data_IF_968571698796
#
_entry.id   IF_968571698796
#
_cell.length_a   1.000
_cell.length_b   1.000
_cell.length_c   1.000
_cell.angle_alpha   90.00
_cell.angle_beta   90.00
_cell.angle_gamma   90.00
#
_symmetry.space_group_name_H-M   'P 1'
#
loop_
_entity.id
_entity.type
_entity.pdbx_description
1 polymer ?
#
# COMPACT_ATOMS: atom_id res chain seq x y z
N UNK A 1 7.35 13.94 15.88
CA UNK A 1 8.11 12.48 16.60
C UNK A 1 9.44 12.53 16.88
N UNK A 2 9.97 11.80 18.01
CA UNK A 2 11.17 11.32 18.36
C UNK A 2 11.20 10.17 17.09
N UNK A 3 12.59 9.75 16.90
CA UNK A 3 13.33 8.98 15.96
C UNK A 3 12.98 7.60 17.25
N UNK A 4 13.01 7.56 18.30
CA UNK A 4 13.17 6.17 19.09
C UNK A 4 11.72 5.91 19.09
N UNK A 5 10.66 6.25 19.17
CA UNK A 5 9.33 6.30 18.62
C UNK A 5 8.54 5.56 17.82
N UNK A 6 9.26 5.76 16.25
CA UNK A 6 9.08 5.87 15.20
C UNK A 6 9.49 4.41 14.91
N UNK A 7 10.61 4.31 15.33
CA UNK A 7 11.57 2.46 15.46
C UNK A 7 10.76 1.71 16.51
N UNK A 8 10.21 2.00 17.90
CA UNK A 8 9.41 1.06 18.12
C UNK A 8 8.07 0.81 17.44
N UNK A 9 7.70 1.75 16.69
CA UNK A 9 5.99 1.55 16.17
C UNK A 9 6.12 1.03 15.07
N UNK A 10 7.58 1.23 14.03
CA UNK A 10 7.65 0.27 12.99
C UNK A 10 7.86 -1.26 13.89
N UNK A 11 8.17 -1.86 14.71
CA UNK A 11 8.70 -3.30 15.36
C UNK A 11 7.52 -3.49 15.16
N UNK A 12 6.38 -3.14 15.86
CA UNK A 12 5.38 -3.69 16.52
C UNK A 12 4.11 -3.79 14.91
N UNK A 13 4.80 -2.64 14.10
CA UNK A 13 3.51 -2.73 13.19
C UNK A 13 3.52 -4.11 12.32
N UNK A 14 5.37 -3.86 11.91
CA UNK A 14 6.23 -5.34 11.25
C UNK A 14 5.77 -6.75 12.00
N UNK A 15 5.76 -6.83 13.18
CA UNK A 15 5.47 -7.95 14.31
C UNK A 15 3.86 -8.05 13.92
N UNK A 16 2.70 -7.30 13.83
CA UNK A 16 1.70 -7.52 13.95
C UNK A 16 0.83 -8.12 12.56
N UNK A 17 1.50 -7.00 11.29
CA UNK A 17 0.96 -7.17 9.99
C UNK A 17 2.20 -7.70 9.01
N UNK A 18 3.18 -8.71 9.14
CA UNK A 18 4.26 -8.69 8.53
C UNK A 18 4.59 -7.53 7.54
N UNK A 19 4.82 -7.65 6.20
CA UNK A 19 4.89 -7.00 4.66
C UNK A 19 4.28 -6.18 4.88
N UNK A 20 2.73 -5.59 5.11
CA UNK A 20 1.97 -4.92 5.50
C UNK A 20 3.02 -3.51 6.59
N UNK A 21 3.03 -4.51 7.70
CA UNK A 21 3.91 -3.31 8.33
C UNK A 21 4.84 -2.95 8.33
N UNK A 22 5.56 -3.31 7.51
CA UNK A 22 7.26 -2.94 6.50
C UNK A 22 6.55 -1.55 5.75
N UNK A 23 5.89 -1.70 5.37
CA UNK A 23 5.34 -0.53 4.14
C UNK A 23 4.74 0.24 4.94
N UNK A 24 3.78 0.26 5.97
CA UNK A 24 3.44 1.22 6.84
C UNK A 24 4.39 1.69 7.36
N UNK A 25 5.03 1.38 7.96
CA UNK A 25 6.18 1.74 8.91
C UNK A 25 7.04 2.91 7.55
N UNK A 26 7.40 2.53 6.59
CA UNK A 26 7.86 4.02 5.72
C UNK A 26 7.08 4.93 5.49
N UNK A 27 5.27 4.46 5.89
CA UNK A 27 4.67 5.81 5.27
C UNK A 27 4.93 6.68 6.82
N UNK A 28 4.68 6.04 7.59
CA UNK A 28 4.67 5.98 9.22
C UNK A 28 6.25 7.61 9.10
N UNK A 29 7.11 6.70 8.78
CA UNK A 29 8.50 7.53 9.19
C UNK A 29 8.46 8.67 7.98
N UNK A 30 8.03 8.61 6.93
CA UNK A 30 7.60 10.08 6.01
C UNK A 30 7.13 11.35 6.16
N UNK A 31 6.19 10.41 7.95
CA UNK A 31 5.03 11.74 8.23
C UNK A 31 3.86 11.47 7.56
N UNK A 32 3.33 10.31 7.49
CA UNK A 32 1.76 10.30 7.21
C UNK A 32 1.07 9.79 8.04
N UNK A 33 0.17 9.84 8.56
CA UNK A 33 -1.02 9.50 9.20
C UNK A 33 -1.28 7.62 8.68
N UNK A 34 -1.38 6.74 9.32
CA UNK A 34 -1.78 5.56 8.51
C UNK A 34 -2.39 4.86 9.08
N UNK A 35 -3.40 4.68 8.44
CA UNK A 35 -4.80 2.88 9.16
C UNK A 35 -4.01 2.25 8.50
N UNK A 36 -4.55 1.14 9.14
CA UNK A 36 -4.01 -0.56 8.92
C UNK A 36 -5.23 -1.41 8.67
N UNK A 37 -5.57 -1.91 7.51
CA UNK A 37 -6.52 -2.93 7.59
C UNK A 37 -8.14 -2.25 7.72
N UNK A 38 -8.49 -0.97 7.28
CA UNK A 38 -9.40 0.04 7.02
C UNK A 38 -10.46 -0.70 6.64
N UNK A 39 -11.47 -1.06 6.97
CA UNK A 39 -12.62 -1.63 6.65
C UNK A 39 -13.60 -0.78 5.35
N UNK A 40 -13.75 -1.45 4.03
CA UNK A 40 -14.62 -0.88 3.12
C UNK A 40 -15.79 -1.91 2.48
N UNK A 41 -16.70 -1.35 1.86
CA UNK A 41 -17.74 -2.16 1.09
C UNK A 41 -17.05 -3.60 0.07
N UNK A 42 -15.38 -3.29 -0.46
CA UNK A 42 -15.03 -4.21 -1.57
C UNK A 42 -13.94 -5.09 -0.64
N UNK A 43 -13.73 -5.24 0.76
CA UNK A 43 -13.13 -5.36 1.71
C UNK A 43 -11.66 -4.71 2.26
N UNK A 44 -10.90 -5.10 3.47
CA UNK A 44 -10.48 -4.09 4.03
C UNK A 44 -9.18 -3.91 2.99
N UNK A 45 -8.84 -1.96 3.37
CA UNK A 45 -7.58 -1.89 2.50
C UNK A 45 -6.33 -1.95 3.46
N UNK A 46 -4.99 -2.40 2.86
CA UNK A 46 -3.83 -2.76 3.46
C UNK A 46 -3.81 -1.45 4.31
N UNK A 47 -3.25 -0.30 3.47
CA UNK A 47 -2.93 0.86 3.98
C UNK A 47 -3.68 2.37 3.63
N UNK A 48 -4.26 2.44 4.53
CA UNK A 48 -4.86 3.79 4.38
C UNK A 48 -3.72 4.96 5.02
N UNK A 49 -3.21 6.05 3.95
CA UNK A 49 -1.97 6.70 4.38
C UNK A 49 -2.59 8.17 4.29
N UNK A 50 -2.25 9.02 5.00
CA UNK A 50 -2.80 10.63 5.13
C UNK A 50 -2.00 11.46 5.11
N UNK A 51 -1.86 12.50 4.37
CA UNK A 51 -0.60 13.47 4.52
C UNK A 51 -0.79 14.73 3.99
N UNK A 52 -1.40 15.94 4.52
CA UNK A 52 -2.29 16.97 4.26
C UNK A 52 -3.40 16.61 3.34
N UNK A 53 -3.73 16.63 2.25
CA UNK A 53 -4.91 16.61 1.17
C UNK A 53 -4.31 15.41 0.30
N UNK A 54 -3.25 14.84 0.46
CA UNK A 54 -2.76 13.33 0.18
C UNK A 54 -3.36 12.29 0.69
N UNK A 55 -4.32 11.49 0.14
CA UNK A 55 -5.03 10.23 0.55
C UNK A 55 -4.02 8.94 -0.23
N UNK A 56 -3.94 8.14 0.16
CA UNK A 56 -3.26 7.22 -0.52
C UNK A 56 -4.21 5.85 -0.04
N UNK A 57 -4.82 4.75 -1.08
CA UNK A 57 -5.06 3.55 -0.66
C UNK A 57 -4.50 2.79 -1.43
N UNK A 58 -3.40 1.56 -0.63
CA UNK A 58 -2.84 0.94 -0.83
C UNK A 58 -3.00 -0.75 -0.44
N UNK A 59 -2.46 -1.13 -1.95
CA UNK A 59 -2.49 -2.77 -1.49
C UNK A 59 -0.86 -3.10 -1.47
N UNK A 60 -0.99 -3.85 -0.82
CA UNK A 60 0.84 -4.57 -0.81
C UNK A 60 0.72 -6.17 -0.88
N UNK A 61 1.35 -6.66 -1.73
CA UNK A 61 1.43 -7.82 -2.71
C UNK A 61 3.03 -8.17 -2.80
N UNK A 62 3.01 -9.24 -2.64
CA UNK A 62 4.24 -10.23 -2.36
C UNK A 62 4.92 -10.92 -3.64
N UNK A 63 3.65 -10.86 -4.41
CA UNK A 63 4.18 -11.80 -5.70
C UNK A 63 4.25 -10.95 -6.62
N UNK A 64 4.78 -11.31 -7.36
CA UNK A 64 4.59 -10.97 -9.19
C UNK A 64 3.53 -10.31 -9.55
N UNK A 65 2.64 -11.68 -9.27
CA UNK A 65 1.15 -11.63 -9.84
C UNK A 65 -0.10 -11.03 -9.32
N UNK A 66 -0.11 -10.40 -9.82
CA UNK A 66 -1.44 -9.21 -9.11
C UNK A 66 -2.67 -9.55 -10.25
N UNK A 67 -3.74 -10.61 -9.50
CA UNK A 67 -4.91 -10.83 -10.37
C UNK A 67 -5.42 -9.28 -10.54
N UNK A 68 -6.38 -9.58 -11.63
CA UNK A 68 -6.80 -8.13 -12.29
C UNK A 68 -7.84 -7.75 -11.28
N UNK A 69 -8.80 -8.66 -10.60
CA UNK A 69 -9.49 -8.71 -9.51
C UNK A 69 -9.34 -7.56 -8.11
N UNK A 70 -7.75 -7.88 -7.93
CA UNK A 70 -6.89 -7.43 -7.19
C UNK A 70 -6.91 -5.90 -7.21
N UNK A 71 -6.82 -5.28 -8.73
CA UNK A 71 -6.81 -3.97 -9.16
C UNK A 71 -7.85 -3.33 -9.19
N UNK A 72 -8.76 -4.28 -10.00
CA UNK A 72 -10.11 -3.67 -10.16
C UNK A 72 -10.68 -3.25 -8.63
N UNK A 73 -10.82 -3.71 -7.08
CA UNK A 73 -10.93 -3.78 -5.84
C UNK A 73 -10.27 -2.28 -5.22
N UNK A 74 -8.89 -2.74 -5.75
CA UNK A 74 -7.92 -1.25 -5.28
C UNK A 74 -8.62 -0.36 -5.93
N UNK A 75 -8.49 -0.19 -7.23
CA UNK A 75 -9.35 1.00 -7.97
C UNK A 75 -10.68 1.18 -7.23
N UNK A 76 -11.93 0.43 -6.75
CA UNK A 76 -12.92 0.86 -6.17
C UNK A 76 -12.92 1.10 -4.62
N UNK A 77 -12.33 0.46 -3.70
CA UNK A 77 -11.63 0.95 -2.50
C UNK A 77 -10.87 2.62 -2.94
N UNK A 78 -10.00 2.71 -3.63
CA UNK A 78 -9.87 4.19 -4.06
C UNK A 78 -11.04 4.90 -4.16
N UNK A 79 -11.47 5.03 -5.19
CA UNK A 79 -13.32 5.84 -5.44
C UNK A 79 -13.59 6.24 -4.31
N UNK A 80 -14.00 4.97 -3.48
CA UNK A 80 -15.20 5.07 -2.17
C UNK A 80 -14.27 5.85 -1.13
N UNK A 81 -13.19 5.94 -1.28
CA UNK A 81 -12.44 6.63 -0.13
C UNK A 81 -12.17 8.02 -0.67
N UNK A 82 -12.06 8.23 -1.54
CA UNK A 82 -11.51 9.46 -2.48
C UNK A 82 -10.20 9.58 -1.93
N UNK A 83 -9.32 8.89 -2.81
CA UNK A 83 -7.54 8.56 -2.65
C UNK A 83 -6.87 8.08 -3.97
N UNK A 84 -5.80 8.25 -3.64
CA UNK A 84 -5.85 7.59 -5.11
C UNK A 84 -4.87 6.15 -4.85
N UNK A 85 -4.97 5.41 -6.03
CA UNK A 85 -4.51 3.72 -6.02
C UNK A 85 -3.41 3.67 -5.79
N UNK A 86 -2.74 2.96 -5.02
CA UNK A 86 -1.27 2.45 -4.96
C UNK A 86 -0.94 1.03 -4.54
N UNK A 87 -0.25 0.21 -5.93
CA UNK A 87 0.00 -1.15 -6.25
C UNK A 87 1.20 -1.39 -5.20
N UNK A 88 1.81 -1.62 -4.05
CA UNK A 88 2.88 -1.73 -3.70
C UNK A 88 3.46 -3.21 -3.81
N UNK A 89 4.56 -3.70 -4.60
CA UNK A 89 5.60 -5.09 -5.14
C UNK A 89 6.35 -5.29 -4.25
N UNK A 90 6.54 -5.98 -2.84
CA UNK A 90 7.28 -6.68 -1.58
C UNK A 90 7.95 -7.40 -2.34
N UNK A 91 9.46 -7.32 -1.86
CA UNK A 91 10.83 -8.56 -2.43
C UNK A 91 11.74 -7.81 -2.93
N UNK A 92 12.72 -8.72 -2.53
CA UNK A 92 13.91 -8.75 -3.27
C UNK A 92 13.53 -8.43 -4.82
N UNK A 93 13.70 -8.80 -5.84
CA UNK A 93 13.68 -8.29 -7.10
C UNK A 93 12.19 -8.74 -7.41
N UNK A 94 10.97 -7.86 -7.49
CA UNK A 94 10.03 -7.81 -8.34
C UNK A 94 10.11 -7.40 -9.64
N UNK A 95 9.61 -8.15 -10.36
CA UNK A 95 9.58 -8.08 -11.75
C UNK A 95 8.28 -7.48 -12.02
N UNK A 96 8.10 -6.19 -12.98
CA UNK A 96 6.54 -6.50 -13.43
C UNK A 96 6.65 -6.76 -14.57
N UNK A 97 5.39 -7.75 -14.92
CA UNK A 97 5.28 -7.86 -16.44
C UNK A 97 4.99 -6.78 -17.43
N UNK A 98 4.87 -6.54 -18.70
CA UNK A 98 4.77 -5.37 -19.44
C UNK A 98 3.59 -5.73 -19.12
N UNK A 99 2.23 -6.31 -19.37
CA UNK A 99 0.97 -6.50 -19.32
C UNK A 99 0.35 -6.19 -17.64
N UNK A 100 0.78 -6.37 -16.94
CA UNK A 100 0.69 -5.28 -15.31
C UNK A 100 0.78 -4.08 -15.29
N UNK A 101 2.08 -3.67 -16.19
CA UNK A 101 2.60 -2.39 -16.05
C UNK A 101 1.74 -1.44 -17.24
N UNK A 102 1.04 -1.85 -18.49
CA UNK A 102 0.05 -1.24 -19.06
C UNK A 102 -1.15 -1.37 -18.18
N UNK A 103 -1.69 -2.35 -17.91
CA UNK A 103 -2.96 -2.23 -17.19
C UNK A 103 -2.92 -1.52 -15.76
N UNK A 104 -2.04 -0.81 -15.18
CA UNK A 104 -1.54 -0.25 -14.06
C UNK A 104 -1.98 1.34 -14.38
N UNK A 105 -1.37 1.74 -15.32
CA UNK A 105 -1.64 2.83 -16.31
C UNK A 105 -3.20 3.56 -16.75
N UNK A 106 -3.57 1.97 -17.58
CA UNK A 106 -4.78 2.09 -17.67
C UNK A 106 -5.94 2.58 -16.65
N UNK A 107 -5.61 1.65 -15.54
CA UNK A 107 -6.44 1.81 -14.51
C UNK A 107 -6.29 2.99 -13.43
N UNK A 108 -5.30 4.09 -13.80
CA UNK A 108 -4.47 4.94 -13.02
C UNK A 108 -3.73 4.54 -11.31
N UNK A 109 -3.43 3.08 -11.65
CA UNK A 109 -2.55 2.79 -10.16
C UNK A 109 -1.28 3.24 -10.23
N UNK A 110 -0.98 3.78 -9.15
CA UNK A 110 -0.02 4.01 -8.93
C UNK A 110 1.25 2.74 -8.44
N UNK A 111 1.97 2.48 -9.48
CA UNK A 111 2.96 1.42 -8.92
C UNK A 111 4.18 1.54 -7.94
N UNK A 112 4.67 0.85 -6.94
CA UNK A 112 5.98 1.02 -6.23
C UNK A 112 6.63 0.06 -5.64
N UNK A 113 7.97 0.04 -5.84
CA UNK A 113 8.38 -0.85 -5.50
C UNK A 113 8.98 -0.94 -3.96
N UNK A 114 9.37 -2.07 -3.02
CA UNK A 114 9.81 -1.72 -1.73
C UNK A 114 10.72 -3.40 -1.31
N UNK A 115 11.64 -2.97 -1.86
CA UNK A 115 13.02 -4.24 -0.99
C UNK A 115 12.78 -4.30 0.45
N UNK A 116 12.68 -5.53 0.04
CA UNK A 116 12.59 -6.15 2.09
C UNK A 116 14.08 -6.59 2.48
#
# INVERSE_FOLDING_TARGET
>A
MRLARIRYRQRLLRERYGIIGVVAGRYLEAGFHVRLMHPTRHGPVHILALKGDRKFVIEVAATRRVDDEVLIKLVDKAKSLGGEPVLILYGKSPRVSGDLANKLRELGVRLRIVRG
#
